data_IF_150820772026
#
_entry.id   IF_150820772026
#
_cell.length_a   1.000
_cell.length_b   1.000
_cell.length_c   1.000
_cell.angle_alpha   90.00
_cell.angle_beta   90.00
_cell.angle_gamma   90.00
#
_symmetry.space_group_name_H-M   'P 1'
#
loop_
_entity.id
_entity.type
_entity.pdbx_description
1 polymer ?
#
# COMPACT_ATOMS: atom_id res chain seq x y z
N UNK A 1 15.20 -6.85 -5.64
CA UNK A 1 15.64 -7.29 -6.96
C UNK A 1 14.91 -6.32 -7.94
N UNK A 2 15.06 -4.99 -8.15
CA UNK A 2 14.10 -3.97 -9.04
C UNK A 2 14.51 -4.38 -10.67
N UNK A 3 13.73 -5.77 -11.73
CA UNK A 3 14.52 -6.50 -13.02
C UNK A 3 14.35 -5.44 -14.56
N UNK A 4 13.15 -4.35 -14.02
CA UNK A 4 13.19 -3.50 -15.25
C UNK A 4 12.22 -2.20 -14.75
N UNK A 5 13.12 -1.42 -14.50
CA UNK A 5 12.78 0.03 -14.14
C UNK A 5 11.56 0.49 -15.45
N UNK A 6 10.18 0.22 -15.17
CA UNK A 6 9.45 1.06 -15.87
C UNK A 6 9.01 2.37 -15.72
N UNK A 7 9.49 2.98 -16.93
CA UNK A 7 9.17 4.84 -17.63
C UNK A 7 7.66 4.87 -17.60
N UNK A 8 7.16 5.91 -16.94
CA UNK A 8 5.49 6.55 -16.77
C UNK A 8 5.69 6.52 -18.26
N UNK A 9 6.80 7.15 -19.51
CA UNK A 9 6.25 6.78 -20.45
C UNK A 9 5.42 5.79 -21.64
N UNK A 10 6.16 4.88 -20.89
CA UNK A 10 5.31 3.38 -21.42
C UNK A 10 4.25 3.18 -21.00
N UNK A 11 3.82 3.51 -19.87
CA UNK A 11 3.24 2.84 -19.44
C UNK A 11 1.51 2.70 -20.09
N UNK A 12 0.90 3.39 -21.24
CA UNK A 12 0.02 3.51 -22.09
C UNK A 12 0.07 1.86 -22.85
N UNK A 13 1.04 1.36 -22.73
CA UNK A 13 1.39 0.02 -23.50
C UNK A 13 1.45 -0.64 -22.42
N UNK A 14 2.09 -0.64 -21.77
CA UNK A 14 1.73 -1.80 -20.58
C UNK A 14 0.66 -1.99 -19.94
N UNK A 15 0.09 -0.30 -19.71
CA UNK A 15 -1.14 -0.53 -19.46
C UNK A 15 -2.39 -1.90 -20.08
N UNK A 16 -2.47 -1.09 -21.48
CA UNK A 16 -3.19 -1.93 -21.98
C UNK A 16 -2.74 -3.53 -22.02
N UNK A 17 -1.60 -3.98 -22.40
CA UNK A 17 -0.90 -5.26 -22.17
C UNK A 17 -1.66 -5.94 -21.20
N UNK A 18 -1.70 -5.52 -19.90
CA UNK A 18 -2.08 -6.00 -18.84
C UNK A 18 -3.40 -5.99 -18.11
N UNK A 19 -3.96 -4.78 -18.89
CA UNK A 19 -5.54 -4.75 -19.26
C UNK A 19 -6.07 -6.13 -19.84
N UNK A 20 -5.90 -6.40 -21.21
CA UNK A 20 -5.90 -7.35 -21.69
C UNK A 20 -5.63 -8.97 -21.50
N UNK A 21 -5.09 -8.92 -20.14
CA UNK A 21 -4.55 -10.08 -19.27
C UNK A 21 -5.74 -10.51 -18.59
N UNK A 22 -5.87 -8.78 -17.91
CA UNK A 22 -6.79 -9.16 -17.09
C UNK A 22 -8.42 -9.16 -17.43
N UNK A 23 -8.55 -9.06 -18.83
CA UNK A 23 -9.70 -8.70 -19.16
C UNK A 23 -10.51 -10.41 -19.65
N UNK A 24 -8.97 -11.17 -19.71
CA UNK A 24 -9.41 -13.00 -19.88
C UNK A 24 -9.03 -13.61 -18.87
N UNK A 25 -8.33 -13.16 -17.59
CA UNK A 25 -7.97 -14.20 -16.36
C UNK A 25 -9.21 -13.59 -15.39
N UNK A 26 -8.89 -12.36 -15.27
CA UNK A 26 -9.63 -11.82 -14.25
C UNK A 26 -10.51 -10.27 -14.26
N UNK A 27 -11.97 -10.31 -15.21
CA UNK A 27 -12.48 -9.30 -16.21
C UNK A 27 -12.68 -8.19 -14.80
N UNK A 28 -13.54 -8.86 -13.23
CA UNK A 28 -13.97 -7.93 -12.65
C UNK A 28 -12.74 -7.15 -11.62
N UNK A 29 -11.70 -7.09 -11.57
CA UNK A 29 -10.33 -6.50 -10.98
C UNK A 29 -9.86 -5.02 -11.77
N UNK A 30 -10.51 -4.70 -13.39
CA UNK A 30 -10.42 -4.36 -14.52
C UNK A 30 -10.63 -2.83 -13.92
N UNK A 31 -11.77 -2.69 -12.86
CA UNK A 31 -12.37 -1.55 -12.33
C UNK A 31 -10.75 -0.90 -11.43
N UNK A 32 -10.28 -1.65 -10.33
CA UNK A 32 -9.39 -1.00 -9.76
C UNK A 32 -7.90 -0.79 -10.69
N UNK A 33 -8.11 -1.35 -11.47
CA UNK A 33 -7.01 -1.38 -12.18
C UNK A 33 -6.85 0.07 -12.51
N UNK A 34 -7.97 0.35 -13.76
CA UNK A 34 -7.97 1.54 -14.05
C UNK A 34 -8.07 2.44 -13.40
N UNK A 35 -8.32 2.82 -12.07
CA UNK A 35 -8.32 3.76 -10.93
C UNK A 35 -7.10 3.90 -10.86
N UNK A 36 -6.18 2.92 -10.63
CA UNK A 36 -4.66 3.24 -10.21
C UNK A 36 -3.92 3.87 -11.36
N UNK A 37 -4.28 3.55 -12.75
CA UNK A 37 -3.74 3.49 -14.29
C UNK A 37 -4.30 5.36 -14.23
N UNK A 38 -5.32 5.57 -14.01
CA UNK A 38 -6.09 7.22 -13.71
C UNK A 38 -5.17 8.00 -12.79
N UNK A 39 -4.18 7.24 -12.10
CA UNK A 39 -3.33 8.56 -10.97
C UNK A 39 -2.61 9.13 -11.94
N UNK A 40 -2.05 8.27 -13.11
CA UNK A 40 -0.88 8.70 -13.56
C UNK A 40 -1.14 10.35 -14.13
N UNK A 41 -2.25 11.08 -14.68
CA UNK A 41 -2.29 12.64 -14.65
C UNK A 41 -1.93 13.02 -13.49
N UNK A 42 -1.90 12.64 -12.25
CA UNK A 42 -1.76 13.34 -11.27
C UNK A 42 -0.24 13.19 -10.87
N UNK A 43 0.81 12.45 -11.46
CA UNK A 43 2.04 12.54 -11.53
C UNK A 43 3.20 13.61 -11.91
N UNK A 44 2.30 14.51 -12.66
CA UNK A 44 3.14 15.56 -13.10
C UNK A 44 2.99 16.83 -12.47
N UNK A 45 2.41 16.63 -11.21
CA UNK A 45 2.06 17.59 -9.66
C UNK A 45 2.70 17.06 -9.15
N UNK A 46 4.16 15.96 -9.23
CA UNK A 46 4.70 15.52 -8.13
C UNK A 46 4.20 14.21 -7.60
N UNK A 47 5.21 13.46 -7.28
CA UNK A 47 4.90 12.05 -6.55
C UNK A 47 4.74 11.94 -5.38
N UNK A 48 5.40 13.23 -4.31
CA UNK A 48 5.56 13.36 -2.79
C UNK A 48 5.66 14.78 -3.00
N UNK A 49 4.49 15.30 -2.22
CA UNK A 49 4.36 16.45 -1.77
C UNK A 49 4.33 16.95 0.11
N UNK A 50 4.65 17.97 0.38
CA UNK A 50 4.09 18.27 1.49
C UNK A 50 2.86 18.15 1.98
N UNK A 51 1.86 18.53 1.01
CA UNK A 51 0.14 18.24 0.86
C UNK A 51 0.04 16.62 1.03
N UNK A 52 0.83 15.92 0.29
CA UNK A 52 0.45 14.69 0.20
C UNK A 52 0.87 14.32 1.33
N UNK A 53 2.34 14.18 2.29
CA UNK A 53 2.78 13.94 3.21
C UNK A 53 1.32 14.24 4.48
N UNK A 54 0.91 16.22 4.56
CA UNK A 54 0.00 15.82 5.65
C UNK A 54 -1.48 15.59 5.14
N UNK A 55 -1.30 15.12 4.03
CA UNK A 55 -3.06 13.85 4.12
C UNK A 55 -2.52 12.35 4.54
N UNK A 56 -1.31 11.78 3.94
CA UNK A 56 -1.32 10.64 4.84
C UNK A 56 -1.24 10.92 6.58
N UNK A 57 -0.57 11.95 6.99
CA UNK A 57 -0.76 11.55 8.61
C UNK A 57 -1.98 11.71 8.91
N UNK A 58 -2.57 12.59 7.98
CA UNK A 58 -4.29 12.72 8.97
C UNK A 58 -4.97 11.88 8.55
N UNK A 59 -4.92 10.68 7.70
CA UNK A 59 -5.41 9.37 7.20
C UNK A 59 -4.77 8.60 8.39
N UNK A 60 -3.61 8.40 8.95
CA UNK A 60 -3.05 7.90 10.26
C UNK A 60 -3.93 7.67 11.13
N UNK A 61 -4.02 9.38 11.51
CA UNK A 61 -4.81 9.74 12.48
C UNK A 61 -6.05 9.71 12.73
N UNK A 62 -6.57 9.50 11.71
CA UNK A 62 -8.05 9.07 11.29
C UNK A 62 -8.26 7.81 11.86
N UNK A 63 -7.21 7.05 11.55
CA UNK A 63 -7.29 5.61 11.74
C UNK A 63 -6.86 5.34 13.19
N UNK A 64 -6.72 6.18 14.13
CA UNK A 64 -6.28 6.21 15.58
C UNK A 64 -4.66 5.80 15.61
N UNK A 65 -4.04 5.80 14.57
CA UNK A 65 -2.70 5.51 14.82
C UNK A 65 -2.13 7.15 15.28
N UNK A 66 -1.24 7.10 16.51
CA UNK A 66 0.13 8.29 16.89
C UNK A 66 0.44 8.50 15.89
N UNK A 67 0.94 9.53 15.59
CA UNK A 67 1.78 10.40 14.65
C UNK A 67 2.99 10.75 15.23
N UNK A 68 4.27 10.67 14.91
CA UNK A 68 5.45 11.69 15.55
C UNK A 68 6.43 12.07 14.26
N UNK A 69 6.47 13.39 14.20
CA UNK A 69 6.94 14.23 13.13
C UNK A 69 8.89 14.06 13.45
N UNK A 70 9.65 12.69 13.14
CA UNK A 70 10.52 12.17 13.34
C UNK A 70 10.98 11.57 12.15
N UNK A 71 12.14 11.27 11.75
CA UNK A 71 12.43 10.40 10.81
C UNK A 71 12.72 9.11 11.58
N UNK A 72 12.24 7.85 10.24
CA UNK A 72 12.16 6.52 11.10
C UNK A 72 13.46 5.81 11.06
N UNK A 73 14.64 6.57 10.70
CA UNK A 73 15.83 5.90 10.37
C UNK A 73 16.56 5.62 11.49
N UNK A 74 16.51 6.64 13.14
CA UNK A 74 16.77 6.55 14.16
C UNK A 74 16.38 5.26 14.99
N UNK A 75 15.03 5.03 13.96
CA UNK A 75 14.12 3.86 15.21
C UNK A 75 13.49 2.77 14.39
N UNK A 76 12.23 3.13 13.93
CA UNK A 76 11.11 2.19 13.28
C UNK A 76 10.22 3.31 12.78
N UNK A 77 10.00 2.92 11.33
CA UNK A 77 8.50 3.53 10.87
C UNK A 77 7.14 3.26 11.79
N UNK A 78 6.79 2.17 12.55
CA UNK A 78 6.20 1.48 12.95
C UNK A 78 6.35 0.93 14.60
N UNK A 79 6.61 1.74 15.69
CA UNK A 79 7.15 0.80 16.76
C UNK A 79 6.03 0.28 17.98
N UNK A 80 4.91 -0.08 17.30
CA UNK A 80 4.11 -0.59 17.89
C UNK A 80 3.10 0.65 18.56
N UNK A 81 3.19 1.85 18.65
CA UNK A 81 2.55 2.65 19.18
C UNK A 81 2.68 3.95 18.56
N UNK A 82 3.60 4.30 17.73
CA UNK A 82 3.84 5.42 16.94
C UNK A 82 4.64 5.32 15.57
N UNK A 83 3.84 5.88 14.94
CA UNK A 83 4.08 6.28 13.45
C UNK A 83 4.88 7.41 13.21
N UNK A 84 6.27 7.40 12.70
CA UNK A 84 6.93 8.40 12.55
C UNK A 84 6.71 8.79 10.87
N UNK A 85 6.45 9.85 11.25
CA UNK A 85 6.14 10.73 9.71
C UNK A 85 7.32 11.37 9.06
N UNK A 86 8.59 11.74 9.35
CA UNK A 86 9.09 12.21 8.58
C UNK A 86 9.87 11.64 7.60
N UNK A 87 9.04 11.05 6.55
CA UNK A 87 8.99 9.94 5.52
C UNK A 87 8.42 10.86 3.89
N UNK A 88 8.72 9.65 3.09
CA UNK A 88 7.31 10.00 1.88
C UNK A 88 6.24 9.78 1.84
N UNK A 89 5.32 10.70 0.99
CA UNK A 89 3.77 10.22 1.69
C UNK A 89 3.39 8.59 1.32
N UNK A 90 4.29 7.98 0.17
CA UNK A 90 3.66 6.50 0.00
C UNK A 90 3.59 5.93 1.01
N UNK A 91 5.28 5.80 1.97
CA UNK A 91 5.91 4.96 2.87
C UNK A 91 5.08 5.39 4.18
N UNK A 92 4.21 6.49 4.51
CA UNK A 92 3.61 6.67 5.45
C UNK A 92 2.17 6.01 5.39
N UNK A 93 1.61 6.38 4.09
CA UNK A 93 0.25 5.69 3.81
C UNK A 93 0.14 3.51 3.69
N UNK A 94 1.51 3.44 3.03
CA UNK A 94 2.21 1.58 3.45
C UNK A 94 1.85 1.38 4.56
N UNK A 95 2.52 2.00 6.08
CA UNK A 95 2.69 1.64 7.11
C UNK A 95 1.05 2.01 7.59
N UNK A 96 0.10 2.93 7.06
CA UNK A 96 -1.22 2.75 7.65
C UNK A 96 -1.56 1.45 6.76
N UNK A 97 -1.58 0.99 5.55
CA UNK A 97 -2.10 -0.21 5.01
C UNK A 97 -1.76 -1.33 6.06
N UNK A 98 -0.47 -1.70 6.43
CA UNK A 98 -0.09 -2.50 7.28
C UNK A 98 -1.22 -2.25 8.73
N UNK A 99 -1.10 -0.90 9.66
CA UNK A 99 -1.80 -0.98 10.60
C UNK A 99 -3.42 -1.97 10.14
N UNK A 100 -4.34 -1.73 9.03
CA UNK A 100 -5.35 -1.87 8.85
C UNK A 100 -5.33 -3.93 8.79
N UNK A 101 -4.40 -3.93 7.49
CA UNK A 101 -4.32 -5.75 7.47
C UNK A 101 -3.69 -6.51 8.56
N UNK A 102 -2.70 -6.40 9.12
CA UNK A 102 -2.41 -6.61 10.69
C UNK A 102 -3.81 -7.11 11.44
N UNK A 103 -3.26 -8.30 12.12
CA UNK A 103 -4.11 -8.60 13.20
C UNK A 103 -4.14 -7.73 14.62
N UNK A 104 -5.13 -7.49 14.93
CA UNK A 104 -5.15 -6.43 15.99
C UNK A 104 -4.45 -6.45 17.74
N UNK A 105 -3.98 -7.74 17.62
CA UNK A 105 -3.11 -8.58 18.60
C UNK A 105 -1.34 -7.72 18.18
N UNK A 106 -1.14 -7.71 16.87
CA UNK A 106 0.22 -7.74 16.60
C UNK A 106 0.26 -6.02 15.86
N UNK A 107 -0.40 -5.33 16.27
CA UNK A 107 -0.75 -3.47 16.14
C UNK A 107 0.33 -3.39 16.70
N UNK A 108 0.39 -4.11 17.91
CA UNK A 108 1.11 -3.17 19.17
C UNK A 108 2.63 -3.65 18.89
N UNK A 109 2.97 -4.22 18.50
CA UNK A 109 4.73 -5.27 17.70
C UNK A 109 5.50 -3.86 16.93
N UNK A 110 6.73 -4.15 17.25
CA UNK A 110 7.81 -3.03 16.10
C UNK A 110 7.18 -3.87 14.75
N UNK A 111 7.15 -3.42 14.15
CA UNK A 111 6.89 -3.25 12.13
C UNK A 111 5.65 -4.52 12.29
N UNK A 112 4.91 -4.34 12.86
CA UNK A 112 3.78 -5.66 13.18
C UNK A 112 4.09 -6.75 13.39
N UNK A 113 4.98 -7.04 13.69
CA UNK A 113 5.71 -8.51 14.39
C UNK A 113 6.22 -9.60 12.91
N UNK A 114 6.33 -8.12 11.75
CA UNK A 114 6.81 -9.15 10.37
C UNK A 114 8.37 -9.36 10.63
N UNK A 115 9.22 -8.73 10.95
CA UNK A 115 10.30 -8.68 11.16
C UNK A 115 10.68 -6.93 10.38
N UNK A 116 12.37 -6.66 10.45
CA UNK A 116 12.96 -5.99 9.37
C UNK A 116 12.74 -5.21 8.02
N UNK A 117 11.74 -3.83 8.18
CA UNK A 117 11.88 -3.59 6.76
C UNK A 117 12.91 -2.78 6.09
N UNK A 118 12.78 -2.36 4.94
CA UNK A 118 14.19 -1.61 4.37
C UNK A 118 13.81 -0.08 4.67
N UNK A 119 13.34 0.43 5.92
CA UNK A 119 13.10 1.42 6.74
C UNK A 119 13.96 1.18 8.38
N UNK A 120 13.52 0.16 8.73
CA UNK A 120 13.71 -0.15 9.70
C UNK A 120 15.19 0.01 10.45
N UNK A 121 15.82 0.76 10.77
CA UNK A 121 16.81 1.33 12.15
C UNK A 121 17.34 0.60 12.63
N UNK A 122 16.76 -0.35 12.98
CA UNK A 122 17.00 -1.23 14.31
C UNK A 122 16.52 -3.00 14.33
N UNK A 123 17.37 -3.23 13.04
CA UNK A 123 17.25 -4.35 12.42
C UNK A 123 17.16 -5.81 13.38
N UNK A 124 17.98 -5.49 14.52
CA UNK A 124 18.05 -6.87 15.68
C UNK A 124 17.15 -6.64 16.35
N UNK A 125 16.86 -5.74 16.71
CA UNK A 125 15.39 -5.77 17.90
C UNK A 125 13.92 -5.95 16.89
N UNK A 126 13.92 -5.62 15.08
CA UNK A 126 12.43 -5.77 14.83
C UNK A 126 12.63 -7.56 14.67
N UNK A 127 13.91 -8.05 14.31
CA UNK A 127 13.79 -9.42 13.97
C UNK A 127 13.30 -10.27 15.53
N UNK A 128 13.87 -9.68 16.85
CA UNK A 128 13.59 -10.33 17.94
C UNK A 128 11.96 -10.43 17.96
N UNK A 129 11.30 -9.27 17.70
CA UNK A 129 9.96 -9.92 18.00
C UNK A 129 8.72 -10.26 16.74
N UNK A 130 9.73 -10.77 15.67
CA UNK A 130 9.11 -11.34 14.18
C UNK A 130 8.53 -12.69 14.75
N UNK A 131 7.38 -12.82 14.45
CA UNK A 131 6.59 -13.95 15.13
C UNK A 131 5.57 -14.41 13.76
N UNK A 132 5.52 -14.38 12.54
CA UNK A 132 5.07 -14.87 11.26
C UNK A 132 6.06 -15.60 11.10
N UNK A 133 5.34 -16.62 9.87
CA UNK A 133 6.90 -16.93 8.60
C UNK A 133 6.71 -16.48 7.69
N UNK A 134 7.42 -16.49 6.51
CA UNK A 134 7.50 -16.11 5.77
C UNK A 134 6.70 -15.79 4.88
N UNK A 135 5.87 -17.27 4.55
CA UNK A 135 4.97 -16.90 4.08
C UNK A 135 4.22 -15.74 4.08
N UNK A 136 3.37 -15.75 5.44
CA UNK A 136 2.22 -14.88 5.99
C UNK A 136 2.83 -13.41 5.94
N UNK A 137 4.33 -13.23 6.31
CA UNK A 137 5.38 -11.86 5.70
C UNK A 137 4.71 -11.67 4.57
N UNK A 138 5.31 -12.36 3.25
CA UNK A 138 4.90 -11.40 2.13
C UNK A 138 3.68 -11.04 1.72
N UNK A 139 2.88 -12.51 2.17
CA UNK A 139 1.59 -12.03 2.04
C UNK A 139 0.49 -10.53 2.16
N UNK A 140 1.06 -10.37 3.70
CA UNK A 140 1.20 -8.72 4.53
C UNK A 140 1.64 -7.60 3.69
N UNK A 141 2.56 -7.87 3.35
CA UNK A 141 3.86 -6.75 2.30
C UNK A 141 3.29 -6.56 1.66
N UNK A 142 2.38 -7.83 0.63
CA UNK A 142 1.77 -7.22 -0.48
C UNK A 142 0.11 -6.98 -0.27
N UNK A 143 -0.58 -7.28 0.42
CA UNK A 143 -1.63 -6.46 1.12
C UNK A 143 -1.64 -5.29 1.35
N UNK A 144 -0.73 -5.46 2.05
CA UNK A 144 -0.40 -3.32 2.02
C UNK A 144 -0.20 -2.67 1.10
N UNK A 145 1.02 -3.36 0.26
CA UNK A 145 1.50 -2.67 -0.69
C UNK A 145 0.13 -2.26 -1.54
N UNK A 146 -0.40 -3.37 -2.09
CA UNK A 146 -2.09 -3.26 -2.79
C UNK A 146 -2.69 -2.05 -2.24
N UNK A 147 -3.13 -2.15 -0.66
CA UNK A 147 -4.21 -1.28 0.00
C UNK A 147 -3.69 0.20 0.02
N UNK A 148 -2.26 0.37 0.15
CA UNK A 148 -2.01 1.88 -0.02
C UNK A 148 -1.62 2.31 -1.50
N UNK A 149 -1.42 1.80 -1.72
CA UNK A 149 -1.76 2.25 -3.11
C UNK A 149 -3.52 2.66 -3.64
N UNK A 150 -3.98 1.86 -3.13
CA UNK A 150 -5.63 2.66 -3.22
C UNK A 150 -6.31 3.54 -2.90
N UNK A 151 -5.23 3.69 -1.31
CA UNK A 151 -5.76 4.47 -0.46
C UNK A 151 -5.28 6.09 -0.97
N UNK A 152 -3.20 5.81 -1.49
CA UNK A 152 -2.95 7.31 -2.54
C UNK A 152 -3.93 7.61 -3.30
N UNK A 153 -4.96 6.51 -4.25
CA UNK A 153 -5.90 7.21 -5.63
C UNK A 153 -6.91 7.62 -4.89
N UNK A 154 -7.53 6.77 -3.74
CA UNK A 154 -8.84 7.38 -3.18
C UNK A 154 -8.51 8.69 -2.71
N UNK A 155 -7.71 9.17 -2.33
CA UNK A 155 -7.21 10.56 -1.45
C UNK A 155 -6.71 11.43 -2.81
N UNK A 156 -6.69 11.17 -4.47
CA UNK A 156 -6.18 11.93 -4.98
C UNK A 156 -4.56 12.48 -5.17
N UNK A 157 -3.98 11.14 -4.72
CA UNK A 157 -2.39 11.20 -5.03
C UNK A 157 -2.47 10.33 -6.36
N UNK A 158 -1.10 10.36 -6.78
CA UNK A 158 -0.83 9.71 -7.94
C UNK A 158 -0.19 8.23 -7.64
N UNK A 159 -0.84 7.34 -6.94
CA UNK A 159 -0.36 6.32 -6.53
C UNK A 159 0.12 5.01 -7.67
N UNK A 160 -0.14 5.60 -8.66
CA UNK A 160 0.65 4.79 -9.83
C UNK A 160 2.13 4.61 -9.29
N UNK A 161 2.84 5.56 -8.73
CA UNK A 161 4.14 5.98 -8.86
C UNK A 161 4.27 4.79 -7.82
N UNK A 162 4.28 4.52 -6.78
CA UNK A 162 4.15 3.30 -5.48
C UNK A 162 4.09 2.07 -6.47
N UNK A 163 2.79 1.67 -7.09
CA UNK A 163 2.98 0.61 -7.97
C UNK A 163 3.34 0.25 -9.07
N UNK A 164 4.15 0.99 -9.26
CA UNK A 164 5.42 0.61 -10.43
C UNK A 164 7.04 0.49 -9.40
N UNK A 165 7.13 1.26 -8.81
CA UNK A 165 7.96 1.08 -7.44
C UNK A 165 8.01 -0.09 -7.07
N UNK A 166 7.00 -0.25 -6.28
CA UNK A 166 6.47 -2.04 -5.62
C UNK A 166 6.14 -3.22 -6.78
N UNK A 167 6.95 -3.08 -8.14
CA UNK A 167 6.93 -3.64 -9.28
C UNK A 167 5.53 -4.80 -9.70
N UNK A 168 4.67 -3.83 -9.13
CA UNK A 168 2.99 -4.70 -9.89
C UNK A 168 3.14 -4.68 -11.06
N UNK A 169 3.87 -4.11 -12.27
CA UNK A 169 4.01 -4.54 -13.34
C UNK A 169 4.60 -5.56 -13.79
N UNK A 170 5.51 -5.97 -12.81
CA UNK A 170 6.33 -6.94 -13.25
C UNK A 170 6.55 -7.82 -13.90
N UNK A 171 6.90 -7.94 -15.26
CA UNK A 171 6.24 -9.21 -15.85
C UNK A 171 4.96 -8.97 -16.39
N UNK A 172 4.45 -7.89 -17.09
CA UNK A 172 3.20 -7.16 -17.08
C UNK A 172 2.62 -8.08 -18.48
N UNK A 173 3.76 -8.64 -19.39
CA UNK A 173 3.28 -9.31 -20.70
C UNK A 173 2.88 -10.68 -20.44
N UNK A 174 2.82 -10.99 -18.96
CA UNK A 174 2.38 -12.55 -18.93
C UNK A 174 1.04 -12.48 -17.70
N UNK A 175 0.30 -13.75 -18.82
CA UNK A 175 -1.18 -13.85 -17.84
C UNK A 175 -0.92 -13.70 -16.08
N UNK A 176 0.13 -14.18 -15.15
CA UNK A 176 0.11 -14.83 -14.00
C UNK A 176 0.61 -13.53 -13.70
N UNK A 177 1.05 -12.31 -13.99
CA UNK A 177 1.22 -11.17 -13.44
C UNK A 177 -0.42 -10.61 -13.10
N UNK A 178 -1.14 -10.60 -14.09
CA UNK A 178 -2.82 -10.09 -13.90
C UNK A 178 -3.83 -10.80 -12.94
N UNK A 179 -3.25 -12.17 -12.86
CA UNK A 179 -3.96 -13.29 -11.46
C UNK A 179 -3.16 -12.93 -10.44
N UNK A 180 -1.79 -12.37 -10.31
CA UNK A 180 -1.40 -12.04 -8.80
C UNK A 180 -1.99 -10.69 -8.39
N UNK A 181 -2.00 -9.71 -9.14
CA UNK A 181 -2.93 -8.88 -8.91
C UNK A 181 -4.62 -9.10 -8.34
N UNK A 182 -5.06 -9.53 -9.26
CA UNK A 182 -6.27 -10.06 -9.42
C UNK A 182 -6.45 -10.88 -7.69
N UNK A 183 -5.49 -12.02 -7.42
CA UNK A 183 -5.56 -12.65 -6.16
C UNK A 183 -5.29 -11.62 -4.71
N UNK A 184 -4.83 -10.92 -5.08
CA UNK A 184 -4.54 -10.11 -3.81
C UNK A 184 -5.64 -8.77 -3.66
N UNK A 185 -6.13 -8.68 -4.91
CA UNK A 185 -7.13 -7.54 -4.75
C UNK A 185 -8.85 -8.47 -3.71
N UNK A 186 -8.99 -9.58 -4.21
CA UNK A 186 -9.36 -10.73 -3.70
C UNK A 186 -9.57 -10.51 -2.26
N UNK A 187 -8.52 -10.89 -2.04
CA UNK A 187 -7.77 -10.94 -0.87
C UNK A 187 -8.32 -9.55 0.42
N UNK A 188 -8.45 -8.69 -0.56
CA UNK A 188 -8.44 -7.23 0.59
C UNK A 188 -9.82 -6.98 -0.09
N UNK A 189 -10.61 -7.72 -0.94
CA UNK A 189 -12.55 -7.38 -0.54
C UNK A 189 -12.73 -8.82 0.02
N UNK A 190 -12.92 -9.93 -0.02
CA UNK A 190 -13.21 -10.62 1.13
C UNK A 190 -12.77 -10.06 2.36
N UNK A 191 -11.71 -9.79 2.79
CA UNK A 191 -11.10 -9.13 3.82
C UNK A 191 -12.20 -7.37 4.34
N UNK A 192 -12.99 -6.99 3.57
CA UNK A 192 -13.58 -5.88 3.61
C UNK A 192 -12.58 -4.67 3.88
N UNK A 193 -11.53 -4.88 3.27
CA UNK A 193 -10.78 -3.68 2.69
C UNK A 193 -10.91 -2.76 2.07
N UNK A 194 -11.28 -3.44 0.91
CA UNK A 194 -11.90 -2.35 0.10
C UNK A 194 -13.36 -3.05 -0.97
N UNK A 195 -13.92 -2.22 -1.85
CA UNK A 195 -15.65 -2.99 -2.82
C UNK A 195 -14.02 -3.79 -4.06
N UNK A 196 -15.44 -4.26 -4.37
CA UNK A 196 -14.91 -4.66 -5.80
C UNK A 196 -14.20 -3.82 -6.93
N UNK A 197 -14.38 -2.54 -6.79
CA UNK A 197 -13.85 -1.39 -7.68
C UNK A 197 -12.76 -1.23 -7.45
N UNK A 198 -12.13 -1.76 -6.05
CA UNK A 198 -10.70 -1.50 -5.48
C UNK A 198 -10.98 0.46 -4.93
N UNK A 199 -12.14 0.77 -4.38
CA UNK A 199 -11.91 1.91 -3.02
C UNK A 199 -11.87 1.27 -2.16
N UNK A 200 -11.22 1.63 -1.25
CA UNK A 200 -10.52 1.51 -0.04
C UNK A 200 -11.48 1.45 1.07
N UNK A 201 -12.05 0.99 2.35
CA UNK A 201 -12.98 0.91 2.84
C UNK A 201 -12.33 1.27 4.57
N UNK A 202 -12.93 2.30 5.32
CA UNK A 202 -12.30 2.58 6.33
C UNK A 202 -13.03 1.69 7.60
N UNK A 203 -11.70 1.27 8.35
CA UNK A 203 -12.54 0.81 9.37
C UNK A 203 -13.39 1.05 10.27
N UNK A 204 -13.94 -0.07 10.24
CA UNK A 204 -15.90 -0.15 10.94
C UNK A 204 -16.04 0.57 12.02
N UNK A 205 -14.70 0.63 13.27
CA UNK A 205 -14.41 1.51 14.37
C UNK A 205 -15.06 2.48 14.14
N UNK A 206 -14.90 3.41 13.16
CA UNK A 206 -14.73 4.88 12.77
C UNK A 206 -15.91 5.16 11.53
N UNK A 207 -16.87 4.42 11.64
CA UNK A 207 -18.33 4.52 10.96
C UNK A 207 -19.01 5.67 11.40
N UNK A 208 -18.76 6.09 12.81
CA UNK A 208 -19.81 7.17 13.82
C UNK A 208 -19.18 8.41 13.40
N UNK A 209 -18.18 9.13 12.75
CA UNK A 209 -17.39 9.43 12.87
C UNK A 209 -17.35 10.81 11.72
N UNK A 210 -18.18 9.90 10.75
CA UNK A 210 -17.92 10.51 9.15
C UNK A 210 -18.90 11.26 8.47
N UNK A 211 -20.17 10.74 9.78
CA UNK A 211 -21.68 11.29 9.65
C UNK A 211 -22.30 12.49 10.26
N UNK A 212 -21.43 13.05 10.78
CA UNK A 212 -21.62 14.02 11.69
C UNK A 212 -21.05 15.39 10.63
#
# INVERSE_FOLDING_TARGET
>A
MILTALDIGDLSQVALVFDGHLAAEAPWARAAFARIMASADLAAGGVDTPAHRAQAVALAQAFGMATLDEEPAVAFSWDGRVLRCRSESYVIVHEVAHYLVAPPQRRFLLDFGLGAGPETGRVEEAEAVACVDFATRETEETLASLLGILWEVEMGQPGIAAFLEQNWLEGYARASAARHFARFLTLLVDGGFCDPSGRPTPPAALLPLIAA
#
